data_IF_580093338876
#
_entry.id   IF_580093338876
#
_cell.length_a   1.000
_cell.length_b   1.000
_cell.length_c   1.000
_cell.angle_alpha   90.00
_cell.angle_beta   90.00
_cell.angle_gamma   90.00
#
_symmetry.space_group_name_H-M   'P 1'
#
loop_
_entity.id
_entity.type
_entity.pdbx_description
1 polymer ?
#
# COMPACT_ATOMS: atom_id res chain seq x y z
N UNK A 1 8.76 -3.66 -14.05
CA UNK A 1 9.34 -3.55 -12.72
C UNK A 1 8.70 -3.13 -11.78
N UNK A 2 8.36 -3.02 -10.60
CA UNK A 2 7.51 -3.06 -9.43
C UNK A 2 8.24 -2.12 -8.30
N UNK A 3 7.55 -0.64 -8.48
CA UNK A 3 8.00 0.35 -7.35
C UNK A 3 7.15 -0.25 -5.84
N UNK A 4 7.95 0.21 -4.81
CA UNK A 4 7.19 0.36 -3.61
C UNK A 4 7.68 1.50 -3.23
N UNK A 5 6.03 2.16 -2.66
CA UNK A 5 6.21 3.95 -2.36
C UNK A 5 6.39 4.02 -0.82
N UNK A 6 6.70 4.71 0.15
CA UNK A 6 6.39 4.68 1.48
C UNK A 6 6.41 6.18 1.78
N UNK A 7 5.28 6.17 2.24
CA UNK A 7 4.61 7.98 2.28
C UNK A 7 3.46 8.01 3.73
N UNK A 8 3.47 9.76 3.86
CA UNK A 8 2.37 9.28 4.89
C UNK A 8 1.74 10.49 4.96
N UNK A 9 0.46 10.60 6.12
CA UNK A 9 -0.07 11.47 6.36
C UNK A 9 -0.76 11.78 7.45
N UNK A 10 -1.36 13.42 7.48
CA UNK A 10 -1.54 13.69 9.08
C UNK A 10 -2.97 12.87 9.22
N UNK A 11 -3.44 12.64 10.41
CA UNK A 11 -5.05 12.32 10.55
C UNK A 11 -5.52 13.40 10.81
N UNK A 12 -6.58 13.03 10.44
CA UNK A 12 -7.58 14.59 10.35
C UNK A 12 -8.05 14.48 11.94
N UNK A 13 -8.17 13.69 12.61
CA UNK A 13 -8.53 13.67 14.13
C UNK A 13 -7.92 14.07 14.89
N UNK A 14 -6.47 13.89 15.03
CA UNK A 14 -5.43 14.43 16.14
C UNK A 14 -3.90 14.48 15.41
N UNK A 15 -4.18 15.00 14.27
CA UNK A 15 -2.82 15.13 13.59
C UNK A 15 -1.47 14.64 13.91
N UNK A 16 -1.84 12.99 14.27
CA UNK A 16 -0.80 11.96 14.01
C UNK A 16 -0.76 11.48 12.58
N UNK A 17 0.76 11.20 12.45
CA UNK A 17 0.85 10.77 11.72
C UNK A 17 0.85 9.11 11.34
N UNK A 18 0.09 9.13 10.20
CA UNK A 18 -0.23 8.21 9.49
C UNK A 18 0.32 7.31 8.18
N UNK A 19 1.41 6.04 8.64
CA UNK A 19 2.28 5.29 7.73
C UNK A 19 1.86 4.42 6.75
N UNK A 20 1.89 4.63 5.35
CA UNK A 20 1.35 4.03 4.73
C UNK A 20 2.33 3.75 3.68
N UNK A 21 2.41 2.79 2.73
CA UNK A 21 2.41 1.95 1.83
C UNK A 21 2.09 1.79 0.54
N UNK A 22 2.39 1.98 -0.58
CA UNK A 22 2.00 1.76 -2.05
C UNK A 22 2.74 0.40 -2.87
N UNK A 23 2.62 -0.59 -3.58
CA UNK A 23 3.21 -1.06 -4.43
C UNK A 23 2.57 -0.98 -5.70
N UNK A 24 3.20 -0.22 -6.52
CA UNK A 24 2.97 0.00 -7.79
C UNK A 24 3.71 -0.97 -8.90
N UNK A 25 2.69 -1.51 -10.15
CA UNK A 25 3.77 -2.26 -11.48
C UNK A 25 3.93 -0.99 -12.17
N UNK A 26 4.77 -1.34 -12.86
CA UNK A 26 5.23 -0.50 -13.91
C UNK A 26 4.54 -1.39 -15.44
N UNK A 27 4.00 -0.37 -15.83
CA UNK A 27 2.89 -0.52 -16.75
C UNK A 27 4.11 -0.35 -18.31
N UNK A 28 3.49 -1.23 -19.24
CA UNK A 28 4.03 -0.59 -20.63
C UNK A 28 2.97 0.80 -20.79
N UNK A 29 3.38 0.79 -22.24
CA UNK A 29 2.75 1.69 -23.27
C UNK A 29 1.08 1.90 -23.17
N UNK A 30 0.63 0.22 -23.44
CA UNK A 30 -0.42 0.44 -23.62
C UNK A 30 -1.30 -0.57 -22.90
N UNK A 31 -0.48 -0.73 -21.38
CA UNK A 31 -0.57 -1.32 -20.06
C UNK A 31 -1.69 -0.23 -19.84
N UNK A 32 -2.57 -0.89 -18.67
CA UNK A 32 -3.40 -0.01 -18.19
C UNK A 32 -3.40 -1.31 -16.36
N UNK A 33 -3.70 -0.78 -15.55
CA UNK A 33 -4.28 -1.00 -14.05
C UNK A 33 -5.19 -1.69 -13.70
N UNK A 34 -5.54 -2.85 -13.54
CA UNK A 34 -6.29 -3.67 -13.18
C UNK A 34 -7.52 -3.18 -12.41
N UNK A 35 -6.81 -2.58 -11.17
CA UNK A 35 -7.95 -1.91 -9.98
C UNK A 35 -6.52 -1.86 -9.10
N UNK A 36 -7.51 -1.26 -7.87
CA UNK A 36 -7.01 -0.45 -6.86
C UNK A 36 -7.34 -1.34 -5.48
N UNK A 37 -6.07 -1.93 -5.09
CA UNK A 37 -6.44 -2.82 -4.06
C UNK A 37 -6.18 -2.36 -2.17
N UNK A 38 -7.05 -1.88 -1.69
CA UNK A 38 -6.92 -1.15 -0.15
C UNK A 38 -6.85 -2.29 0.48
N UNK A 39 -5.59 -2.31 1.58
CA UNK A 39 -5.66 -3.67 2.99
C UNK A 39 -6.08 -2.93 4.02
N UNK A 40 -6.41 -3.51 5.02
CA UNK A 40 -6.77 -3.22 6.22
C UNK A 40 -6.56 -4.11 7.00
N UNK A 41 -4.98 -3.89 7.77
CA UNK A 41 -4.73 -5.09 8.40
C UNK A 41 -5.16 -5.04 9.96
N UNK A 42 -4.69 -5.93 11.14
CA UNK A 42 -5.01 -6.05 12.40
C UNK A 42 -4.64 -5.04 13.12
N UNK A 43 -4.79 -4.90 14.31
CA UNK A 43 -4.28 -3.96 14.95
C UNK A 43 -3.12 -4.34 15.71
N UNK A 44 -2.37 -5.88 15.39
CA UNK A 44 -1.16 -6.35 15.87
C UNK A 44 -0.54 -7.02 14.94
N UNK A 45 -0.93 -6.07 13.80
CA UNK A 45 0.21 -6.84 12.18
C UNK A 45 0.75 -5.34 11.88
N UNK A 46 1.32 -5.67 10.97
CA UNK A 46 2.30 -4.55 10.57
C UNK A 46 2.23 -4.79 8.71
N UNK A 47 2.46 -3.37 7.90
CA UNK A 47 2.09 -2.94 6.68
C UNK A 47 2.84 -4.06 6.40
N UNK A 48 3.92 -4.14 6.52
CA UNK A 48 5.21 -4.82 5.82
C UNK A 48 4.80 -6.41 5.70
N UNK A 49 4.07 -6.88 6.85
CA UNK A 49 4.27 -8.16 6.49
C UNK A 49 3.22 -8.55 5.46
N UNK A 50 2.30 -7.13 4.45
CA UNK A 50 1.70 -7.72 3.43
C UNK A 50 2.15 -7.26 2.10
N UNK A 51 3.36 -7.24 2.32
CA UNK A 51 4.50 -6.63 1.02
C UNK A 51 4.37 -8.00 0.11
N UNK A 52 4.87 -9.03 0.38
CA UNK A 52 4.73 -10.74 -1.09
C UNK A 52 3.44 -10.00 -1.55
N UNK A 53 2.08 -9.91 -0.45
CA UNK A 53 1.30 -10.51 -1.45
C UNK A 53 0.65 -8.98 -2.06
N UNK A 54 1.37 -8.41 -1.58
CA UNK A 54 1.16 -6.96 -2.86
C UNK A 54 2.17 -6.96 -4.09
N UNK A 55 3.15 -7.35 -3.88
CA UNK A 55 4.35 -7.56 -5.37
C UNK A 55 3.68 -8.15 -5.92
N UNK A 56 2.80 -9.69 -5.01
CA UNK A 56 1.86 -10.48 -6.35
C UNK A 56 0.54 -10.26 -7.03
N UNK A 57 0.22 -9.43 -6.60
CA UNK A 57 -0.74 -8.27 -6.94
C UNK A 57 -0.35 -7.71 -8.09
N UNK A 58 0.66 -6.94 -7.97
CA UNK A 58 1.40 -5.84 -9.11
C UNK A 58 1.79 -6.36 -9.86
N UNK A 59 2.36 -7.40 -9.84
CA UNK A 59 2.66 -8.76 -11.27
C UNK A 59 1.18 -8.79 -11.91
N UNK A 60 0.35 -8.90 -11.23
CA UNK A 60 -0.93 -8.70 -11.58
C UNK A 60 -1.78 -7.32 -12.35
N UNK A 61 -0.70 -6.12 -12.20
CA UNK A 61 -1.04 -5.49 -12.75
C UNK A 61 -2.22 -4.43 -11.49
N UNK A 62 -2.21 -5.06 -10.53
CA UNK A 62 -3.16 -4.23 -9.45
C UNK A 62 -2.16 -3.54 -8.94
N UNK A 63 -2.65 -1.71 -8.77
CA UNK A 63 -2.06 -1.27 -7.50
C UNK A 63 -2.34 -1.62 -6.25
N UNK A 64 -1.65 -1.66 -5.19
CA UNK A 64 -1.92 -2.36 -3.69
C UNK A 64 -1.74 -0.89 -2.88
N UNK A 65 -2.02 -0.40 -1.71
CA UNK A 65 -2.04 0.66 -1.10
C UNK A 65 -3.19 0.08 0.85
N UNK A 66 -1.69 -0.26 1.77
CA UNK A 66 -1.82 -0.25 2.99
C UNK A 66 -1.50 0.66 3.74
N UNK A 67 -2.17 1.35 4.83
CA UNK A 67 -2.00 2.07 5.86
C UNK A 67 -1.68 1.10 7.24
N UNK A 68 -0.74 1.53 8.31
CA UNK A 68 -1.14 1.68 9.36
C UNK A 68 -2.31 1.97 10.24
N UNK A 69 -2.64 1.66 11.44
CA UNK A 69 -3.61 1.95 12.33
C UNK A 69 -3.06 3.24 13.12
N UNK A 70 -3.41 4.32 13.35
CA UNK A 70 -2.98 4.80 14.17
C UNK A 70 -2.49 4.61 15.23
N UNK A 71 -1.40 4.80 15.59
CA UNK A 71 -0.47 4.75 16.74
C UNK A 71 0.04 3.43 16.65
N UNK A 72 0.10 2.85 15.44
CA UNK A 72 0.73 1.37 14.85
C UNK A 72 2.05 1.59 13.60
N UNK A 73 3.14 1.01 13.59
CA UNK A 73 3.88 1.09 13.00
C UNK A 73 5.02 2.10 13.00
#
# INVERSE_FOLDING_TARGET
MIRTIQYSFPSKADGLEISCLAVVPELGRDEKYRGIIQIVHGMSEYKERYLPFMEYMAERKYVSVIHDHRGHG
#
